data_IF_888858447507
#
_entry.id   IF_888858447507
#
_cell.length_a   1.000
_cell.length_b   1.000
_cell.length_c   1.000
_cell.angle_alpha   90.00
_cell.angle_beta   90.00
_cell.angle_gamma   90.00
#
_symmetry.space_group_name_H-M   'P 1'
#
loop_
_entity.id
_entity.type
_entity.pdbx_description
1 polymer ?
#
# COMPACT_ATOMS: atom_id res chain seq x y z
N UNK A 1 7.45 7.27 -18.02
CA UNK A 1 7.89 6.54 -18.48
C UNK A 1 6.59 5.46 -19.50
N UNK A 2 7.04 5.20 -20.49
CA UNK A 2 6.46 4.26 -21.35
C UNK A 2 6.79 3.34 -21.58
N UNK A 3 5.48 2.34 -21.87
CA UNK A 3 6.08 0.39 -21.89
C UNK A 3 4.73 -0.02 -22.51
N UNK A 4 5.11 -1.33 -23.47
CA UNK A 4 4.06 -2.00 -23.77
C UNK A 4 3.52 -3.25 -23.25
N UNK A 5 2.28 -3.28 -23.19
CA UNK A 5 1.49 -4.52 -22.53
C UNK A 5 0.97 -5.17 -23.82
N UNK A 6 0.22 -6.55 -23.50
CA UNK A 6 -0.50 -7.62 -24.08
C UNK A 6 -1.52 -7.04 -23.01
N UNK A 7 -2.59 -7.30 -24.23
CA UNK A 7 -3.98 -6.55 -24.29
C UNK A 7 -4.80 -7.46 -23.45
N UNK A 8 -4.43 -9.23 -23.45
CA UNK A 8 -5.05 -10.15 -22.86
C UNK A 8 -4.35 -9.93 -20.92
N UNK A 9 -3.21 -9.49 -21.25
CA UNK A 9 -3.27 -9.35 -19.66
C UNK A 9 -3.11 -7.75 -19.08
N UNK A 10 -4.05 -7.45 -19.64
CA UNK A 10 -4.23 -5.93 -18.75
C UNK A 10 -5.57 -5.99 -17.81
N UNK A 11 -4.98 -5.71 -16.76
CA UNK A 11 -6.25 -5.79 -15.59
C UNK A 11 -7.31 -4.80 -15.77
N UNK A 12 -8.54 -5.15 -15.55
CA UNK A 12 -9.42 -4.49 -16.58
C UNK A 12 -10.23 -4.31 -15.27
N UNK A 13 -10.76 -3.06 -14.49
CA UNK A 13 -11.81 -2.80 -13.50
C UNK A 13 -13.00 -4.01 -13.47
N UNK A 14 -13.66 -4.23 -14.14
CA UNK A 14 -15.10 -5.18 -14.35
C UNK A 14 -14.42 -6.56 -13.93
N UNK A 15 -12.79 -7.14 -13.55
CA UNK A 15 -12.74 -8.36 -12.73
C UNK A 15 -13.01 -8.18 -11.43
N UNK A 16 -13.02 -6.95 -10.90
CA UNK A 16 -13.37 -6.81 -9.36
C UNK A 16 -14.50 -7.04 -9.10
N UNK A 17 -15.03 -7.73 -7.72
CA UNK A 17 -16.16 -8.14 -7.41
C UNK A 17 -16.43 -8.23 -6.21
N UNK A 18 -17.61 -7.97 -6.00
CA UNK A 18 -18.31 -7.99 -4.00
C UNK A 18 -17.56 -9.46 -3.86
N UNK A 19 -17.17 -9.36 -2.49
CA UNK A 19 -16.20 -9.90 -1.56
C UNK A 19 -15.04 -10.51 -2.07
N UNK A 20 -14.42 -9.96 -3.08
CA UNK A 20 -12.94 -10.37 -3.02
C UNK A 20 -11.97 -9.49 -2.17
N UNK A 21 -11.23 -9.91 -1.43
CA UNK A 21 -10.13 -9.28 -0.92
C UNK A 21 -9.28 -8.85 -1.08
N UNK A 22 -9.19 -7.68 -0.17
CA UNK A 22 -8.10 -6.47 -0.46
C UNK A 22 -7.23 -6.82 0.48
N UNK A 23 -5.55 -7.23 -0.15
CA UNK A 23 -4.65 -7.66 0.55
C UNK A 23 -3.31 -6.18 0.51
N UNK A 24 -2.79 -5.94 1.44
CA UNK A 24 -1.48 -5.39 1.84
C UNK A 24 -0.41 -6.31 1.35
N UNK A 25 0.73 -5.56 0.61
CA UNK A 25 2.18 -6.10 0.36
C UNK A 25 2.84 -4.94 1.25
N UNK A 26 3.69 -5.66 1.76
CA UNK A 26 4.42 -4.38 2.78
C UNK A 26 5.50 -3.44 2.53
N UNK A 27 5.74 -2.04 2.78
CA UNK A 27 6.85 -1.31 2.07
C UNK A 27 7.42 -1.73 3.00
N UNK A 28 9.01 -1.42 1.80
CA UNK A 28 10.13 -1.73 2.49
C UNK A 28 10.50 -0.32 3.89
N UNK A 29 9.78 0.46 3.54
CA UNK A 29 9.93 2.16 4.15
C UNK A 29 8.96 3.11 3.59
N UNK A 30 9.96 4.17 4.07
CA UNK A 30 8.97 5.50 2.95
C UNK A 30 8.60 5.48 1.66
N UNK A 31 9.38 4.90 1.14
CA UNK A 31 9.74 4.73 -0.15
C UNK A 31 9.92 5.92 -0.93
N UNK A 32 9.41 6.54 -2.08
CA UNK A 32 10.02 7.87 -2.66
C UNK A 32 8.63 8.42 -2.19
N UNK A 33 7.86 8.72 -1.23
CA UNK A 33 6.73 10.04 -1.33
C UNK A 33 6.74 10.38 0.08
N UNK A 34 6.79 11.87 0.54
CA UNK A 34 6.46 12.76 1.77
C UNK A 34 7.90 12.37 2.01
N UNK A 35 8.66 12.93 1.30
CA UNK A 35 9.88 13.55 2.02
C UNK A 35 10.32 14.63 2.29
N UNK A 36 9.67 15.96 1.50
CA UNK A 36 9.18 17.41 1.70
C UNK A 36 8.42 17.38 3.39
N UNK A 37 7.50 16.63 3.49
CA UNK A 37 7.43 16.56 5.10
C UNK A 37 8.17 15.90 6.11
N UNK A 38 8.74 14.77 5.98
CA UNK A 38 10.26 14.28 7.03
C UNK A 38 10.96 15.25 6.93
N UNK A 39 11.77 16.26 5.87
CA UNK A 39 12.69 16.62 6.23
C UNK A 39 11.98 17.97 6.79
N UNK A 40 11.08 18.55 6.62
CA UNK A 40 10.52 19.58 7.24
C UNK A 40 10.20 19.22 9.04
N UNK A 41 9.72 17.97 9.56
CA UNK A 41 10.00 17.05 10.66
C UNK A 41 11.67 17.29 11.33
N UNK A 42 12.65 16.92 10.27
CA UNK A 42 13.82 16.95 11.03
C UNK A 42 14.54 18.00 11.06
N UNK A 43 13.89 19.26 10.42
CA UNK A 43 14.70 20.79 10.49
C UNK A 43 14.10 21.27 11.98
N UNK A 44 12.77 21.46 12.32
CA UNK A 44 12.07 21.78 12.92
C UNK A 44 12.81 20.86 14.41
N UNK A 45 12.83 19.34 14.55
CA UNK A 45 13.40 19.09 15.51
C UNK A 45 14.97 19.16 15.66
N UNK A 46 15.28 19.75 14.96
CA UNK A 46 17.17 20.43 14.76
C UNK A 46 17.69 18.67 14.76
N UNK A 47 17.21 17.38 14.10
CA UNK A 47 17.94 16.22 14.24
C UNK A 47 19.12 16.18 12.95
N UNK A 48 20.02 15.82 13.02
CA UNK A 48 21.12 15.56 12.55
C UNK A 48 21.07 14.12 11.87
N UNK A 49 20.38 13.33 11.03
CA UNK A 49 20.79 12.35 10.50
C UNK A 49 22.35 11.24 10.85
N UNK A 50 23.66 11.99 10.68
CA UNK A 50 24.67 11.82 10.82
C UNK A 50 24.70 10.50 12.20
N UNK A 51 23.76 11.41 13.47
CA UNK A 51 23.62 11.44 14.59
C UNK A 51 22.56 10.06 15.00
N UNK A 52 21.59 9.55 14.20
CA UNK A 52 20.69 9.00 14.54
C UNK A 52 21.03 7.99 13.30
N UNK A 53 21.25 6.87 14.11
CA UNK A 53 21.11 5.43 12.96
C UNK A 53 20.27 4.78 12.26
N UNK A 54 19.09 5.02 13.22
CA UNK A 54 17.51 4.50 13.10
C UNK A 54 17.25 5.47 12.07
N UNK A 55 17.01 6.63 12.06
CA UNK A 55 16.19 7.19 11.05
C UNK A 55 16.98 7.22 9.36
N UNK A 56 18.69 7.55 9.65
CA UNK A 56 18.99 7.26 8.59
C UNK A 56 19.37 5.70 7.55
N UNK A 57 18.99 4.89 8.68
CA UNK A 57 18.61 3.80 7.97
C UNK A 57 17.44 3.46 7.46
N UNK A 58 16.39 3.98 8.29
CA UNK A 58 14.89 3.82 7.58
C UNK A 58 14.85 4.68 6.41
N UNK A 59 14.88 6.04 6.62
CA UNK A 59 15.03 7.13 5.68
C UNK A 59 15.80 6.61 4.07
N UNK A 60 17.24 6.15 4.37
CA UNK A 60 17.53 5.90 2.78
C UNK A 60 17.64 4.36 2.54
N UNK A 61 16.31 3.60 3.28
CA UNK A 61 16.39 2.61 2.38
C UNK A 61 15.65 2.53 1.16
N UNK A 62 16.09 1.79 0.51
CA UNK A 62 15.67 2.09 -1.08
C UNK A 62 13.73 1.45 -1.55
N UNK A 63 13.08 1.63 -2.08
CA UNK A 63 11.72 1.79 -2.44
C UNK A 63 11.87 -0.20 -2.72
N UNK A 64 10.79 -1.04 -2.31
CA UNK A 64 10.53 -2.60 -2.67
C UNK A 64 10.32 -2.33 -4.25
N UNK A 65 11.00 -3.21 -5.22
CA UNK A 65 9.90 -3.29 -6.60
C UNK A 65 9.29 -4.80 -6.79
N UNK A 66 7.99 -4.20 -6.88
CA UNK A 66 7.25 -5.55 -6.57
C UNK A 66 7.30 -6.17 -8.36
N UNK A 67 7.84 -5.72 -9.35
CA UNK A 67 7.20 -6.30 -10.48
C UNK A 67 7.30 -8.01 -10.61
N UNK A 68 8.16 -8.32 -10.21
CA UNK A 68 8.42 -9.73 -10.49
C UNK A 68 7.42 -10.49 -9.97
N UNK A 69 7.08 -10.29 -8.58
CA UNK A 69 5.67 -10.97 -8.15
C UNK A 69 4.32 -10.46 -8.72
N UNK A 70 4.32 -9.39 -9.15
CA UNK A 70 2.88 -8.84 -9.53
C UNK A 70 2.80 -9.60 -11.07
N UNK A 71 3.55 -9.60 -11.59
CA UNK A 71 3.35 -10.09 -12.99
C UNK A 71 3.40 -12.01 -13.31
N UNK A 72 4.25 -11.91 -12.16
CA UNK A 72 4.02 -13.69 -11.87
C UNK A 72 2.82 -13.93 -11.88
N UNK A 73 1.66 -13.31 -10.83
CA UNK A 73 0.59 -13.52 -10.20
C UNK A 73 -0.35 -13.16 -11.28
N UNK A 74 -0.38 -11.88 -12.40
CA UNK A 74 -1.03 -11.90 -13.71
C UNK A 74 -1.36 -12.96 -14.61
N UNK A 75 0.27 -13.71 -14.87
CA UNK A 75 0.41 -14.36 -15.55
C UNK A 75 -0.59 -16.00 -14.90
N UNK A 76 -0.35 -15.87 -13.82
CA UNK A 76 -1.14 -16.93 -13.39
C UNK A 76 -2.67 -16.78 -13.23
N UNK A 77 -3.41 -15.56 -13.79
CA UNK A 77 -4.59 -15.09 -13.30
C UNK A 77 -4.73 -15.52 -11.89
N UNK A 78 -4.27 -14.51 -11.03
CA UNK A 78 -4.65 -14.42 -9.38
C UNK A 78 -5.32 -13.34 -8.99
N UNK A 79 -5.33 -12.08 -10.05
CA UNK A 79 -5.59 -10.90 -9.63
C UNK A 79 -6.76 -10.55 -10.62
N UNK A 80 -7.45 -9.93 -9.70
CA UNK A 80 -8.50 -9.17 -10.41
C UNK A 80 -8.30 -7.88 -10.12
N UNK A 81 -7.54 -7.30 -9.49
CA UNK A 81 -6.69 -5.75 -9.81
C UNK A 81 -5.56 -5.66 -8.86
N UNK A 82 -5.42 -4.14 -8.84
CA UNK A 82 -3.97 -3.84 -7.89
C UNK A 82 -3.79 -2.77 -7.95
N UNK A 83 -3.31 -1.96 -7.08
CA UNK A 83 -3.01 -0.40 -6.84
C UNK A 83 -1.40 -0.52 -6.48
N UNK A 84 -0.33 0.21 -6.81
CA UNK A 84 0.94 0.73 -6.15
C UNK A 84 0.75 1.42 -5.39
N UNK A 85 0.84 1.91 -3.94
CA UNK A 85 0.98 2.67 -2.50
C UNK A 85 1.76 4.13 -3.15
N UNK A 86 1.68 4.85 -3.59
CA UNK A 86 2.28 6.44 -3.86
C UNK A 86 2.19 6.95 -3.39
N UNK A 87 1.91 8.42 -4.02
CA UNK A 87 1.57 9.87 -3.22
C UNK A 87 -0.27 9.98 -3.41
N UNK A 88 -1.03 10.39 -2.16
CA UNK A 88 -1.74 10.39 -1.94
C UNK A 88 -2.13 8.87 -1.04
N UNK A 89 -1.43 8.30 -0.96
CA UNK A 89 -1.54 7.06 0.19
C UNK A 89 -2.48 6.09 -0.30
N UNK A 90 -2.70 5.24 0.91
CA UNK A 90 -3.69 3.93 0.89
C UNK A 90 -5.45 4.24 -0.46
N UNK A 91 -5.88 5.34 0.46
CA UNK A 91 -7.36 5.53 -0.17
C UNK A 91 -7.10 5.88 -1.83
N UNK A 92 -6.42 7.40 -2.73
CA UNK A 92 -6.36 7.56 -3.10
C UNK A 92 -6.10 6.67 -4.38
N UNK A 93 -4.88 6.03 -4.29
CA UNK A 93 -4.50 4.84 -5.19
C UNK A 93 -5.15 3.61 -5.37
N UNK A 94 -5.80 3.10 -4.07
CA UNK A 94 -7.18 1.95 -4.27
C UNK A 94 -8.13 2.66 -4.97
N UNK A 95 -8.07 4.21 -5.19
CA UNK A 95 -9.68 4.38 -5.57
C UNK A 95 -9.79 4.51 -7.07
N UNK A 96 -8.54 4.38 -7.43
CA UNK A 96 -7.93 4.31 -9.23
C UNK A 96 -8.68 3.02 -9.84
N UNK A 97 -8.75 2.12 -8.81
CA UNK A 97 -9.32 0.62 -9.71
C UNK A 97 -10.39 0.44 -9.34
N UNK A 98 -10.67 0.69 -8.34
CA UNK A 98 -12.26 0.22 -7.64
C UNK A 98 -13.23 0.44 -8.96
N UNK A 99 -14.22 -0.01 -9.63
CA UNK A 99 -14.86 -0.10 -10.60
C UNK A 99 -16.56 0.70 -9.50
N UNK A 100 -17.20 1.73 -10.40
CA UNK A 100 -18.29 2.26 -10.10
C UNK A 100 -19.62 0.94 -9.65
N UNK A 101 -19.92 1.85 -8.27
CA UNK A 101 -20.89 0.59 -7.12
C UNK A 101 -20.67 -0.31 -6.57
N UNK A 102 -19.02 -0.63 -6.07
CA UNK A 102 -17.94 -0.87 -5.39
C UNK A 102 -17.39 -0.12 -4.29
N UNK A 103 -17.06 -0.82 -3.54
CA UNK A 103 -16.01 0.09 -2.30
C UNK A 103 -15.45 -0.71 -1.84
N UNK A 104 -13.63 -0.41 -1.88
CA UNK A 104 -12.83 -1.01 -1.28
C UNK A 104 -12.72 -0.50 0.53
N UNK A 105 -13.43 -1.60 1.18
CA UNK A 105 -13.77 -1.50 2.66
C UNK A 105 -12.65 -1.93 3.50
N UNK A 106 -11.95 -1.10 4.05
CA UNK A 106 -10.80 -1.27 4.47
C UNK A 106 -10.79 -1.29 5.93
N UNK A 107 -9.73 -1.76 7.08
CA UNK A 107 -9.50 -1.94 8.26
C UNK A 107 -7.92 -1.66 8.64
N UNK A 108 -7.87 -0.13 8.89
CA UNK A 108 -6.51 0.30 9.54
C UNK A 108 -6.05 -0.22 10.73
N UNK A 109 -6.58 -0.75 10.70
CA UNK A 109 -6.20 -1.68 12.67
C UNK A 109 -5.14 -3.17 12.30
N UNK A 110 -5.73 -3.47 10.93
CA UNK A 110 -5.07 -4.71 10.13
C UNK A 110 -3.88 -4.04 9.45
N UNK A 111 -3.46 -2.51 8.88
CA UNK A 111 -2.77 -2.47 8.86
C UNK A 111 -1.40 -2.51 9.51
N UNK A 112 -0.41 -3.44 9.15
CA UNK A 112 1.28 -3.51 9.87
C UNK A 112 2.55 -2.71 9.51
N UNK A 113 1.88 -1.30 10.68
CA UNK A 113 2.48 0.15 10.54
C UNK A 113 4.49 -0.03 10.80
N UNK A 114 4.79 0.52 10.35
CA UNK A 114 6.36 0.45 10.15
C UNK A 114 6.93 1.65 11.45
N UNK A 115 8.39 0.81 11.92
CA UNK A 115 8.64 1.98 13.11
C UNK A 115 8.81 3.42 12.59
N UNK A 116 9.16 3.58 11.09
CA UNK A 116 9.74 5.12 10.89
C UNK A 116 8.10 6.03 10.84
N UNK A 117 6.87 5.08 10.41
CA UNK A 117 5.28 6.05 10.53
C UNK A 117 5.35 6.21 12.18
N UNK A 118 5.61 5.35 12.84
CA UNK A 118 5.00 5.58 14.49
C UNK A 118 6.05 6.81 14.73
N UNK A 119 7.38 6.96 14.04
CA UNK A 119 8.06 7.60 14.56
C UNK A 119 7.49 9.32 14.13
N UNK A 120 7.18 9.16 12.94
CA UNK A 120 6.68 10.64 12.11
C UNK A 120 5.30 10.70 13.29
N UNK A 121 4.46 9.92 13.67
CA UNK A 121 3.34 10.14 14.16
C UNK A 121 3.61 10.97 15.59
N UNK A 122 4.75 10.36 15.94
CA UNK A 122 5.41 11.10 17.52
C UNK A 122 5.82 12.05 17.18
N UNK A 123 6.51 12.81 15.78
CA UNK A 123 6.73 13.68 15.86
C UNK A 123 5.38 15.03 15.05
N UNK A 124 4.31 14.88 15.78
CA UNK A 124 2.82 15.84 15.68
C UNK A 124 2.50 16.02 14.15
N UNK A 125 2.91 14.48 13.34
CA UNK A 125 2.20 14.12 12.39
C UNK A 125 0.41 13.74 12.85
N UNK A 126 -0.68 14.38 12.35
CA UNK A 126 -1.88 13.37 12.34
C UNK A 126 -2.53 12.39 11.25
N UNK A 127 -3.06 11.13 11.65
CA UNK A 127 -3.97 10.20 11.08
C UNK A 127 -4.32 10.85 9.56
N UNK A 128 -4.63 12.07 9.59
CA UNK A 128 -4.91 12.31 8.20
C UNK A 128 -3.92 12.49 7.38
N UNK A 129 -2.94 13.26 7.44
CA UNK A 129 -1.47 13.82 6.93
C UNK A 129 -1.30 12.71 6.50
N UNK A 130 -0.75 11.40 7.13
CA UNK A 130 -0.20 10.24 7.61
C UNK A 130 -0.52 9.70 6.21
N UNK A 131 -2.13 9.28 6.31
CA UNK A 131 -2.86 8.52 5.82
C UNK A 131 -2.82 9.09 4.23
N UNK A 132 -2.63 10.43 3.91
CA UNK A 132 -2.91 11.16 2.49
C UNK A 132 -1.23 10.99 1.78
N UNK A 133 -0.27 11.49 2.65
CA UNK A 133 1.08 11.96 2.32
C UNK A 133 1.97 10.16 2.52
N UNK A 134 1.55 9.47 3.26
CA UNK A 134 2.42 8.10 3.19
C UNK A 134 1.55 6.92 2.85
N UNK A 135 2.56 5.92 2.84
CA UNK A 135 1.91 4.47 2.33
C UNK A 135 1.45 3.89 4.06
N UNK A 136 2.31 4.35 4.64
CA UNK A 136 1.46 3.96 6.37
C UNK A 136 2.29 2.33 6.63
N UNK A 137 3.67 1.86 5.91
CA UNK A 137 3.58 0.68 5.74
C UNK A 137 2.81 -0.51 4.63
N UNK A 138 2.24 -0.15 3.90
CA UNK A 138 1.67 -0.42 2.90
C UNK A 138 2.29 -0.57 1.32
N UNK A 139 3.24 -1.03 0.56
CA UNK A 139 3.98 -0.76 -0.72
C UNK A 139 2.86 -1.38 -1.52
N UNK A 140 1.72 -2.02 -2.06
CA UNK A 140 1.24 -2.35 -3.10
C UNK A 140 -0.18 -2.95 -1.94
N UNK A 141 -1.15 -3.13 -2.97
CA UNK A 141 -2.28 -3.55 -2.70
C UNK A 141 -3.03 -4.59 -3.91
N UNK A 142 -3.30 -5.71 -3.35
CA UNK A 142 -3.83 -6.51 -4.48
C UNK A 142 -5.78 -6.75 -3.95
N UNK A 143 -6.19 -7.21 -5.39
CA UNK A 143 -7.60 -7.07 -5.34
C UNK A 143 -7.47 -8.78 -5.59
N UNK A 144 -8.27 -9.73 -5.03
CA UNK A 144 -8.31 -11.10 -5.21
C UNK A 144 -9.41 -11.67 -4.93
N UNK A 145 -9.44 -12.58 -5.46
CA UNK A 145 -11.07 -13.74 -5.13
C UNK A 145 -10.61 -14.71 -4.31
N UNK A 146 -10.92 -14.47 -2.80
CA UNK A 146 -10.54 -15.30 -1.75
C UNK A 146 -9.97 -16.67 -1.51
N UNK A 147 -10.49 -17.46 -2.83
CA UNK A 147 -9.79 -18.62 -3.03
C UNK A 147 -8.35 -18.79 -3.49
N UNK A 148 -8.11 -18.03 -3.96
CA UNK A 148 -6.63 -17.65 -4.50
C UNK A 148 -5.52 -17.27 -3.58
N UNK A 149 -5.92 -16.96 -1.99
CA UNK A 149 -5.52 -16.34 -0.88
C UNK A 149 -4.17 -16.98 -0.75
N UNK A 150 -4.41 -18.60 -0.56
CA UNK A 150 -2.73 -19.50 -0.08
C UNK A 150 -1.92 -19.45 -1.42
N UNK A 151 -2.78 -19.49 -2.77
CA UNK A 151 -1.88 -19.40 -3.65
C UNK A 151 -0.61 -18.34 -3.87
N UNK A 152 -1.23 -17.19 -3.89
CA UNK A 152 -0.79 -15.94 -3.80
C UNK A 152 0.67 -15.97 -2.84
N UNK A 153 0.22 -15.93 -1.95
CA UNK A 153 1.43 -16.61 -0.41
C UNK A 153 2.48 -16.77 -0.79
N UNK A 154 2.77 -17.98 -1.76
CA UNK A 154 3.73 -18.68 -2.10
C UNK A 154 4.78 -18.04 -3.10
N UNK A 155 4.25 -16.75 -3.96
CA UNK A 155 4.91 -16.23 -4.58
C UNK A 155 6.19 -14.58 -4.06
N UNK A 156 5.98 -14.60 -2.31
CA UNK A 156 6.43 -14.02 -1.80
C UNK A 156 7.65 -14.08 -0.28
N UNK A 157 8.32 -13.66 -0.31
CA UNK A 157 9.23 -13.76 0.79
C UNK A 157 8.52 -13.54 2.16
N UNK A 158 9.24 -14.29 3.28
CA UNK A 158 8.19 -13.92 4.80
C UNK A 158 7.99 -12.25 4.89
N UNK A 159 8.66 -11.74 4.64
CA UNK A 159 8.98 -10.27 4.49
C UNK A 159 7.63 -9.55 4.02
N UNK A 160 7.94 -10.01 2.64
CA UNK A 160 6.77 -9.12 2.17
C UNK A 160 5.31 -10.17 1.53
N UNK A 161 4.98 -11.34 2.57
CA UNK A 161 3.99 -11.45 2.21
C UNK A 161 2.52 -10.93 2.32
N UNK A 162 1.75 -10.95 1.58
CA UNK A 162 0.73 -10.16 1.77
C UNK A 162 -0.29 -10.76 2.61
N UNK A 163 -1.21 -10.13 3.27
CA UNK A 163 -1.94 -10.10 3.97
C UNK A 163 -3.40 -9.27 4.02
N UNK A 164 -4.70 -9.61 4.74
CA UNK A 164 -6.21 -9.52 4.17
C UNK A 164 -5.74 -8.17 4.91
N UNK A 165 -5.96 -6.85 4.85
CA UNK A 165 -6.79 -5.98 5.26
C UNK A 165 -8.22 -4.92 5.01
N UNK A 166 -8.71 -5.81 3.89
CA UNK A 166 -10.27 -5.29 3.73
C UNK A 166 -11.05 -6.47 2.75
N UNK A 167 -12.55 -5.90 2.48
CA UNK A 167 -12.81 -6.65 1.61
C UNK A 167 -13.25 -5.58 0.37
N UNK A 168 -14.04 -5.97 -0.63
CA UNK A 168 -15.08 -5.49 -1.73
C UNK A 168 -16.37 -5.38 -1.67
N UNK A 169 -17.34 -4.59 -1.15
CA UNK A 169 -18.66 -4.48 -0.91
C UNK A 169 -19.15 -3.45 -1.96
N UNK A 170 -20.47 -3.38 -1.65
CA UNK A 170 -20.93 -2.84 -2.36
C UNK A 170 -21.39 -0.97 -2.02
N UNK A 171 -21.44 -0.19 -2.90
CA UNK A 171 -21.52 1.58 -2.07
C UNK A 171 -21.40 2.50 -2.83
N UNK A 172 -21.42 3.53 -3.09
CA UNK A 172 -21.48 4.95 -3.53
C UNK A 172 -19.81 5.29 -3.74
N UNK A 173 -19.06 5.12 -2.65
CA UNK A 173 -17.64 5.76 -2.19
C UNK A 173 -16.87 4.42 -2.52
N UNK A 174 -16.18 4.79 -3.08
CA UNK A 174 -15.07 4.02 -3.91
C UNK A 174 -13.96 3.38 -2.91
N UNK A 175 -13.72 3.85 -1.67
CA UNK A 175 -12.91 3.54 -0.55
C UNK A 175 -13.56 4.01 0.72
N UNK A 176 -13.48 3.11 1.77
CA UNK A 176 -14.02 3.17 3.21
C UNK A 176 -12.78 3.30 3.87
N UNK A 177 -11.83 4.06 4.78
CA UNK A 177 -11.42 3.27 5.82
C UNK A 177 -11.95 3.59 7.22
N UNK A 178 -11.88 2.23 8.01
CA UNK A 178 -12.38 2.75 9.48
C UNK A 178 -11.27 1.81 10.46
N UNK A 179 -11.22 2.50 11.43
CA UNK A 179 -10.28 2.18 12.31
C UNK A 179 -8.98 3.13 12.32
N UNK A 180 -7.80 3.11 13.04
CA UNK A 180 -6.22 4.13 13.04
C UNK A 180 -5.76 3.26 12.51
N UNK A 181 -4.47 3.55 12.30
CA UNK A 181 -2.87 3.16 12.12
C UNK A 181 -2.46 3.20 13.55
N UNK A 182 -1.78 1.96 13.76
CA UNK A 182 -0.85 2.12 15.21
C UNK A 182 0.53 3.19 14.87
#
# INVERSE_FOLDING_TARGET
AVGLVDEKKILIKKNIKKNDLVLAIPSSGVHSNGYSLVRHVLRNKKINLKNNSFLKKELLRPTKIYVQEILNLIDNNLLNGCANITGGGLADNIKRVIPDGLVADIDLNKVKTKKIFKWLKQNNIDDKEMLKTFNCGVGFCLIVNSKNLNKITKFFTKEFAPYVIGKITTGKNKVKLNGKID
#
